data_IF_071840037527
#
_entry.id   IF_071840037527
#
_cell.length_a   1.000
_cell.length_b   1.000
_cell.length_c   1.000
_cell.angle_alpha   90.00
_cell.angle_beta   90.00
_cell.angle_gamma   90.00
#
_symmetry.space_group_name_H-M   'P 1'
#
loop_
_entity.id
_entity.type
_entity.pdbx_description
1 polymer ?
#
# COMPACT_ATOMS: atom_id res chain seq x y z
N UNK A 1 0.14 -21.53 6.88
CA UNK A 1 -0.91 -20.60 6.51
C UNK A 1 0.02 -19.44 6.73
N UNK A 2 -0.69 -18.39 5.22
CA UNK A 2 0.29 -17.34 5.43
C UNK A 2 0.12 -16.60 6.88
N UNK A 3 1.06 -15.61 6.83
CA UNK A 3 0.98 -14.49 8.30
C UNK A 3 0.10 -13.57 7.46
N UNK A 4 -1.07 -13.54 7.43
CA UNK A 4 -2.35 -12.72 7.13
C UNK A 4 -1.54 -10.84 7.46
N UNK A 5 -1.51 -10.88 9.00
CA UNK A 5 -1.13 -9.70 9.66
C UNK A 5 -0.21 -9.72 9.14
N UNK A 6 1.27 -9.97 9.05
CA UNK A 6 2.86 -9.85 8.73
C UNK A 6 2.14 -8.96 7.33
N UNK A 7 1.30 -9.93 6.48
CA UNK A 7 1.32 -9.60 5.06
C UNK A 7 0.52 -7.94 4.92
N UNK A 8 -0.44 -7.87 5.48
CA UNK A 8 -1.57 -6.81 5.75
C UNK A 8 -0.26 -5.32 5.86
N UNK A 9 0.62 -6.09 7.08
CA UNK A 9 1.86 -4.86 7.46
C UNK A 9 2.75 -4.70 6.71
N UNK A 10 3.20 -5.27 5.63
CA UNK A 10 3.90 -5.16 4.54
C UNK A 10 3.33 -4.29 3.56
N UNK A 11 2.19 -4.87 3.24
CA UNK A 11 1.40 -3.83 1.98
C UNK A 11 1.36 -2.31 2.19
N UNK A 12 1.28 -1.93 3.96
CA UNK A 12 0.82 -0.69 4.34
C UNK A 12 2.18 -0.06 4.49
N UNK A 13 3.45 -0.85 4.55
CA UNK A 13 4.64 -0.15 4.81
C UNK A 13 5.06 -0.04 3.05
N UNK A 14 4.83 -0.70 2.21
CA UNK A 14 4.76 0.29 0.73
C UNK A 14 4.26 1.08 0.36
N UNK A 15 2.46 0.87 0.54
CA UNK A 15 2.11 2.47 0.35
C UNK A 15 2.00 3.35 0.61
N UNK A 16 3.07 3.44 2.12
CA UNK A 16 3.79 4.46 2.59
C UNK A 16 4.68 5.27 2.04
N UNK A 17 6.21 4.23 1.54
CA UNK A 17 7.06 4.96 0.47
C UNK A 17 6.51 4.77 -0.52
N UNK A 18 5.35 4.27 -1.55
CA UNK A 18 5.08 5.02 -2.50
C UNK A 18 4.21 6.47 -2.87
N UNK A 19 3.52 6.73 -1.33
CA UNK A 19 3.17 8.33 -0.90
C UNK A 19 4.06 9.34 -0.72
N UNK A 20 5.29 8.65 -0.37
CA UNK A 20 6.46 9.46 0.09
C UNK A 20 7.07 9.74 -1.11
N UNK A 21 7.50 8.67 -2.30
CA UNK A 21 8.29 8.90 -3.32
C UNK A 21 7.16 9.68 -4.50
N UNK A 22 5.61 9.53 -4.30
CA UNK A 22 4.92 10.17 -5.08
C UNK A 22 5.16 11.87 -4.96
N UNK A 23 5.30 12.18 -3.32
CA UNK A 23 4.99 13.87 -2.86
C UNK A 23 6.82 14.06 -3.26
N UNK A 24 8.03 13.38 -3.28
CA UNK A 24 9.44 13.92 -3.38
C UNK A 24 9.33 13.87 -5.08
N UNK A 25 8.12 13.20 -6.03
CA UNK A 25 8.08 13.43 -7.37
C UNK A 25 7.55 14.57 -7.97
N UNK A 26 6.21 14.78 -7.14
CA UNK A 26 5.39 15.91 -7.29
C UNK A 26 6.19 17.05 -7.04
N UNK A 27 7.44 17.67 -5.97
CA UNK A 27 8.22 18.56 -5.60
C UNK A 27 8.97 18.64 -7.22
N UNK A 28 9.63 17.82 -7.63
CA UNK A 28 11.31 17.72 -8.38
C UNK A 28 10.15 17.82 -9.91
N UNK A 29 8.71 18.51 -10.08
CA UNK A 29 7.74 18.58 -11.22
C UNK A 29 7.96 17.50 -12.05
N UNK A 30 7.77 16.04 -11.47
CA UNK A 30 8.06 15.03 -12.13
C UNK A 30 6.52 14.64 -11.79
N UNK A 31 5.58 15.08 -12.89
CA UNK A 31 3.96 14.81 -12.58
C UNK A 31 3.56 13.35 -12.98
N UNK A 32 4.25 12.81 -13.86
CA UNK A 32 3.70 11.74 -14.31
C UNK A 32 3.74 10.82 -13.53
N UNK A 33 5.06 10.64 -12.75
CA UNK A 33 5.54 9.72 -11.85
C UNK A 33 5.22 9.66 -10.39
N UNK A 34 4.63 11.05 -9.87
CA UNK A 34 3.90 11.02 -8.82
C UNK A 34 2.43 10.48 -8.91
N UNK A 35 2.14 10.93 -10.33
CA UNK A 35 0.36 10.12 -10.34
C UNK A 35 0.69 8.97 -10.77
N UNK A 36 1.44 8.08 -10.81
CA UNK A 36 1.77 6.27 -11.29
C UNK A 36 2.18 6.18 -10.13
N UNK A 37 2.81 6.82 -8.98
CA UNK A 37 3.07 6.07 -7.29
C UNK A 37 1.72 6.91 -6.59
N UNK A 38 1.33 7.77 -6.51
CA UNK A 38 -0.32 7.99 -5.85
C UNK A 38 -1.35 6.84 -6.32
N UNK A 39 -1.40 6.12 -7.45
CA UNK A 39 -2.23 5.47 -8.01
C UNK A 39 -1.63 3.68 -7.15
N UNK A 40 -0.20 3.98 -7.38
CA UNK A 40 0.54 2.27 -6.42
C UNK A 40 0.35 2.29 -4.92
N UNK A 41 0.26 3.25 -4.00
CA UNK A 41 -0.14 3.87 -3.04
C UNK A 41 -1.37 3.44 -2.00
N UNK A 42 -2.29 3.91 -3.40
CA UNK A 42 -3.70 3.59 -2.97
C UNK A 42 -4.19 2.37 -3.07
N UNK A 43 -3.52 1.49 -4.25
CA UNK A 43 -3.89 0.20 -4.60
C UNK A 43 -3.39 -0.67 -2.90
N UNK A 44 -2.38 0.02 -2.84
CA UNK A 44 -1.54 -1.36 -1.53
C UNK A 44 -2.02 -0.81 -0.45
N UNK A 45 -2.44 0.18 -0.03
CA UNK A 45 -2.91 0.52 0.96
C UNK A 45 -4.22 -0.05 1.20
N UNK A 46 -5.11 -0.08 0.21
CA UNK A 46 -6.30 -1.23 0.24
C UNK A 46 -6.38 -2.25 0.74
N UNK A 47 -5.27 -2.93 -0.51
CA UNK A 47 -4.66 -4.75 -0.45
C UNK A 47 -4.62 -4.53 1.30
N UNK A 48 -3.72 -3.70 1.94
CA UNK A 48 -3.17 -4.60 3.23
C UNK A 48 -3.95 -3.99 4.04
N UNK A 49 -4.95 -3.10 4.33
CA UNK A 49 -6.28 -3.40 4.91
C UNK A 49 -7.44 -4.37 4.32
N UNK A 50 -7.84 -5.19 3.61
CA UNK A 50 -8.79 -5.98 3.19
C UNK A 50 -7.68 -7.26 3.73
N UNK A 51 -6.39 -7.68 3.99
CA UNK A 51 -5.52 -8.60 4.80
C UNK A 51 -6.20 -8.49 6.12
N UNK A 52 -6.57 -7.65 7.07
CA UNK A 52 -6.95 -7.97 8.33
C UNK A 52 -8.34 -8.55 8.25
N UNK A 53 -9.33 -8.52 7.38
CA UNK A 53 -10.57 -9.35 7.23
C UNK A 53 -10.65 -10.55 6.35
N UNK A 54 -9.33 -11.08 6.00
CA UNK A 54 -9.41 -12.00 5.50
C UNK A 54 -8.60 -12.82 6.77
N UNK A 55 -7.71 -12.72 7.57
CA UNK A 55 -7.09 -12.85 8.89
C UNK A 55 -8.67 -13.91 9.70
N UNK A 56 -10.14 -13.31 9.74
CA UNK A 56 -10.54 -13.77 10.39
C UNK A 56 -11.92 -14.47 9.75
N UNK A 57 -11.91 -14.56 8.21
CA UNK A 57 -12.65 -15.92 7.37
C UNK A 57 -12.16 -17.15 7.76
N UNK A 58 -10.93 -17.53 7.91
CA UNK A 58 -10.37 -18.77 8.60
C UNK A 58 -10.65 -19.42 9.77
N UNK A 59 -10.97 -18.86 10.37
CA UNK A 59 -11.44 -19.12 11.85
C UNK A 59 -12.53 -19.85 12.49
N UNK A 60 -13.36 -19.60 11.31
CA UNK A 60 -14.48 -20.65 11.09
C UNK A 60 -14.43 -21.34 9.95
#
# INVERSE_FOLDING_TARGET
MPDFKKEGLRWLQQSQKDLEDAEFNQNGNRFNIACFLGQQAAEKAIKGYLYWPASRRKSD
#
